data_IF_449281721448
#
_entry.id   IF_449281721448
#
_cell.length_a   1.000
_cell.length_b   1.000
_cell.length_c   1.000
_cell.angle_alpha   90.00
_cell.angle_beta   90.00
_cell.angle_gamma   90.00
#
_symmetry.space_group_name_H-M   'P 1'
#
loop_
_entity.id
_entity.type
_entity.pdbx_description
1 polymer ?
#
# COMPACT_ATOMS: atom_id res chain seq x y z
N UNK A 1 16.39 2.88 8.66
CA UNK A 1 15.34 3.51 7.58
C UNK A 1 15.24 5.36 8.16
N UNK A 2 15.59 5.62 9.18
CA UNK A 2 15.77 6.91 9.45
C UNK A 2 16.24 8.36 9.08
N UNK A 3 17.20 8.17 8.75
CA UNK A 3 17.76 9.01 7.93
C UNK A 3 17.46 9.62 7.14
N UNK A 4 17.14 8.79 6.00
CA UNK A 4 15.97 9.34 5.01
C UNK A 4 14.72 10.12 5.13
N UNK A 5 13.67 9.41 5.97
CA UNK A 5 12.46 10.59 6.68
C UNK A 5 13.39 11.76 7.38
N UNK A 6 14.00 12.18 8.19
CA UNK A 6 15.00 13.03 8.58
C UNK A 6 15.28 13.93 7.34
N UNK A 7 15.93 13.79 6.53
CA UNK A 7 16.27 14.32 5.27
C UNK A 7 15.48 15.00 4.46
N UNK A 8 14.36 14.02 4.35
CA UNK A 8 13.15 14.56 3.45
C UNK A 8 12.19 15.41 4.35
N UNK A 9 11.89 15.01 5.90
CA UNK A 9 11.49 16.23 6.57
C UNK A 9 11.94 17.77 6.65
N UNK A 10 13.08 17.93 6.19
CA UNK A 10 13.69 19.00 6.55
C UNK A 10 13.17 20.28 4.96
N UNK A 11 12.84 18.97 3.66
CA UNK A 11 12.54 19.81 2.97
C UNK A 11 10.69 20.09 2.91
N UNK A 12 9.85 19.33 3.77
CA UNK A 12 8.73 19.06 3.78
C UNK A 12 8.25 18.35 2.61
N UNK A 13 8.68 17.48 2.38
CA UNK A 13 8.54 16.40 1.33
C UNK A 13 8.17 14.97 2.01
N UNK A 14 6.73 14.33 1.61
CA UNK A 14 6.21 13.22 1.22
C UNK A 14 6.93 12.04 1.19
N UNK A 15 6.95 10.67 1.45
CA UNK A 15 7.62 9.88 0.74
C UNK A 15 6.15 8.71 0.33
N UNK A 16 6.07 8.71 -1.13
CA UNK A 16 5.00 7.59 -1.53
C UNK A 16 5.52 6.69 -2.22
N UNK A 17 5.11 5.34 -1.49
CA UNK A 17 5.40 3.97 -1.88
C UNK A 17 4.17 3.54 -2.62
N UNK A 18 4.81 3.16 -3.82
CA UNK A 18 3.55 2.33 -4.62
C UNK A 18 4.15 0.89 -4.89
N UNK A 19 2.99 -0.18 -4.59
CA UNK A 19 2.88 -1.65 -5.19
C UNK A 19 2.55 -1.57 -5.93
N UNK A 20 3.11 -2.26 -7.09
CA UNK A 20 1.96 -2.45 -8.17
C UNK A 20 1.61 -4.06 -8.30
N UNK A 21 1.64 -5.09 -7.77
CA UNK A 21 1.59 -6.23 -7.37
C UNK A 21 2.41 -6.98 -6.31
N UNK A 22 0.86 -6.98 -5.23
CA UNK A 22 0.83 -7.75 -3.82
C UNK A 22 0.81 -9.62 -4.11
N UNK A 23 1.86 -9.87 -3.64
CA UNK A 23 2.13 -11.34 -3.62
C UNK A 23 1.64 -11.77 -2.40
N UNK A 24 1.26 -12.49 -1.59
CA UNK A 24 1.44 -12.87 -0.10
C UNK A 24 2.21 -14.30 0.46
N UNK A 25 2.66 -14.55 -1.06
CA UNK A 25 3.78 -16.05 -0.96
C UNK A 25 5.35 -15.42 -0.90
N UNK A 26 4.78 -14.31 -0.82
CA UNK A 26 6.01 -13.37 -0.29
C UNK A 26 6.48 -13.12 1.27
N UNK A 27 6.86 -13.35 2.23
CA UNK A 27 7.22 -13.16 3.66
C UNK A 27 7.84 -11.64 3.79
N UNK A 28 8.43 -10.75 2.78
CA UNK A 28 8.72 -9.84 2.62
C UNK A 28 7.49 -9.00 2.97
N UNK A 29 6.28 -9.51 2.19
CA UNK A 29 5.31 -8.01 2.03
C UNK A 29 4.79 -7.76 3.61
N UNK A 30 4.74 -8.83 4.31
CA UNK A 30 4.72 -8.79 5.88
C UNK A 30 5.31 -8.23 6.45
N UNK A 31 6.83 -8.25 6.61
CA UNK A 31 7.63 -8.14 6.99
C UNK A 31 7.92 -6.02 6.50
N UNK A 32 7.54 -6.06 5.33
CA UNK A 32 7.09 -4.03 4.84
C UNK A 32 6.33 -3.72 5.19
N UNK A 33 4.88 -4.33 5.46
CA UNK A 33 3.53 -3.78 6.02
C UNK A 33 4.18 -3.39 7.28
N UNK A 34 4.96 -4.57 8.73
CA UNK A 34 4.91 -3.91 9.78
C UNK A 34 6.15 -3.32 9.75
N UNK A 35 6.80 -3.19 8.97
CA UNK A 35 8.32 -1.95 9.12
C UNK A 35 6.75 -0.48 8.55
N UNK A 36 6.22 -0.28 7.93
CA UNK A 36 5.44 0.29 7.35
C UNK A 36 4.52 0.63 8.63
N UNK A 37 4.13 0.13 8.89
CA UNK A 37 3.02 0.44 10.78
C UNK A 37 3.90 1.14 11.56
N UNK A 38 5.49 0.65 11.83
CA UNK A 38 6.19 1.87 12.23
C UNK A 38 6.42 2.86 12.12
N UNK A 39 6.44 3.32 11.04
CA UNK A 39 6.23 4.80 10.50
C UNK A 39 5.11 5.02 10.59
N UNK A 40 3.81 4.93 10.27
CA UNK A 40 2.49 5.68 10.51
C UNK A 40 2.50 5.88 12.37
N UNK A 41 2.61 5.03 13.26
CA UNK A 41 2.60 5.05 14.11
C UNK A 41 3.77 6.33 14.88
N UNK A 42 4.86 6.56 13.88
CA UNK A 42 5.62 7.56 14.52
C UNK A 42 5.25 9.10 13.73
N UNK A 43 3.88 9.27 13.39
CA UNK A 43 3.75 10.27 12.20
C UNK A 43 4.17 10.88 11.11
N UNK A 44 5.18 9.77 10.70
CA UNK A 44 5.91 10.22 9.27
C UNK A 44 4.80 10.52 8.14
N UNK A 45 5.36 11.34 7.37
CA UNK A 45 4.95 11.75 6.28
C UNK A 45 5.01 10.66 4.73
N UNK A 46 4.81 9.18 5.25
CA UNK A 46 4.50 8.51 4.42
C UNK A 46 3.19 7.56 3.72
N UNK A 47 3.10 7.76 2.17
CA UNK A 47 1.89 7.07 1.82
C UNK A 47 2.19 6.01 1.72
N UNK A 48 1.24 4.93 0.95
CA UNK A 48 1.29 3.47 0.50
C UNK A 48 0.20 3.45 -0.31
N UNK A 49 0.55 3.24 -1.53
CA UNK A 49 -0.40 2.74 -2.62
C UNK A 49 -0.28 1.45 -3.15
N UNK A 50 -1.47 0.56 -3.30
CA UNK A 50 -0.52 -0.98 -3.23
C UNK A 50 -2.08 -1.60 -4.71
N UNK A 51 -1.42 -2.06 -5.27
CA UNK A 51 -2.45 -2.68 -6.46
C UNK A 51 -2.12 -4.19 -6.13
N UNK A 52 -3.04 -5.64 -6.85
CA UNK A 52 -2.94 -6.61 -6.26
C UNK A 52 -4.09 -7.26 -7.31
N UNK A 53 -3.88 -8.41 -7.14
CA UNK A 53 -5.32 -9.39 -7.37
C UNK A 53 -6.21 -9.36 -6.45
N UNK A 54 -7.67 -9.34 -6.59
CA UNK A 54 -8.55 -9.12 -5.19
C UNK A 54 -7.84 -10.56 -4.37
N UNK A 55 -7.29 -11.67 -4.45
CA UNK A 55 -7.03 -12.95 -3.68
C UNK A 55 -5.89 -12.63 -2.79
N UNK A 56 -5.02 -11.66 -3.46
CA UNK A 56 -4.05 -11.30 -2.30
C UNK A 56 -4.16 -10.51 -1.95
N UNK A 57 -5.01 -9.48 -2.02
CA UNK A 57 -4.82 -8.34 -1.32
C UNK A 57 -6.03 -8.88 -0.14
N UNK A 58 -7.29 -9.40 -0.45
CA UNK A 58 -7.67 -10.17 0.55
C UNK A 58 -6.85 -11.45 1.53
N UNK A 59 -5.71 -12.24 1.22
CA UNK A 59 -4.95 -12.92 1.90
C UNK A 59 -4.38 -12.10 2.81
N UNK A 60 -3.59 -11.10 1.91
CA UNK A 60 -2.77 -10.18 3.24
C UNK A 60 -3.41 -9.63 4.48
N UNK A 61 -4.58 -8.90 3.71
CA UNK A 61 -5.53 -7.77 4.89
C UNK A 61 -6.03 -9.29 5.79
N UNK A 62 -6.46 -10.45 5.86
CA UNK A 62 -6.14 -11.51 7.02
C UNK A 62 -5.52 -11.72 7.90
N UNK A 63 -4.18 -11.31 7.36
CA UNK A 63 -3.00 -11.19 8.57
C UNK A 63 -3.04 -10.54 9.73
N UNK A 64 -3.12 -11.17 11.10
CA UNK A 64 -3.21 -10.14 12.10
C UNK A 64 -2.00 -9.20 12.45
N UNK A 65 -0.88 -9.13 11.55
CA UNK A 65 0.47 -8.56 11.63
C UNK A 65 0.28 -7.35 11.58
N UNK A 66 -1.09 -7.31 10.13
CA UNK A 66 -0.71 -5.88 9.34
C UNK A 66 -2.70 -5.85 9.34
N UNK A 67 -2.65 -5.71 10.25
CA UNK A 67 -4.36 -5.52 10.79
C UNK A 67 -4.71 -3.99 10.68
N UNK A 68 -3.58 -3.22 10.22
CA UNK A 68 -3.68 -1.79 9.87
C UNK A 68 -4.13 -1.07 8.52
N UNK A 69 -3.66 -2.18 7.66
CA UNK A 69 -3.99 -2.50 6.29
C UNK A 69 -6.06 -2.00 6.06
N UNK A 70 -6.35 -2.85 7.05
CA UNK A 70 -7.99 -2.97 7.09
C UNK A 70 -7.93 -1.26 7.49
N UNK A 71 -7.94 -0.73 8.08
CA UNK A 71 -8.14 0.88 8.09
C UNK A 71 -7.63 1.95 7.35
N UNK A 72 -7.10 1.26 5.85
CA UNK A 72 -6.79 2.16 4.76
C UNK A 72 -7.83 2.09 3.59
N UNK A 73 -8.45 3.60 2.68
CA UNK A 73 -8.95 3.17 2.32
C UNK A 73 -8.53 2.04 0.82
N UNK A 74 -9.65 1.16 0.91
CA UNK A 74 -9.88 0.64 0.02
C UNK A 74 -10.20 0.47 -1.44
N UNK A 75 -9.80 0.87 -2.17
CA UNK A 75 -10.76 0.83 -3.81
C UNK A 75 -10.37 -0.45 -4.39
N UNK A 76 -11.86 -0.89 -4.70
CA UNK A 76 -12.02 -1.99 -5.64
C UNK A 76 -12.43 -1.59 -7.07
N UNK A 77 -11.39 -1.48 -7.96
CA UNK A 77 -11.16 -1.50 -9.65
C UNK A 77 -12.18 -2.58 -9.88
N UNK A 78 -13.47 -2.25 -10.04
CA UNK A 78 -14.19 -3.22 -10.54
C UNK A 78 -13.60 -3.69 -12.50
N UNK A 79 -14.02 -4.46 -13.23
CA UNK A 79 -14.02 -4.35 -14.52
C UNK A 79 -14.45 -3.55 -14.85
N UNK A 80 -13.79 -2.53 -15.82
CA UNK A 80 -14.98 -1.33 -16.66
C UNK A 80 -15.41 -2.52 -17.87
N UNK A 81 -17.08 -1.83 -17.28
CA UNK A 81 -17.71 -2.02 -17.95
C UNK A 81 -17.69 -1.53 -19.58
N UNK A 82 -17.36 -2.41 -20.50
CA UNK A 82 -17.31 -2.02 -21.98
C UNK A 82 -18.62 -0.91 -22.08
N UNK A 83 -18.83 0.30 -21.72
CA UNK A 83 -19.97 0.98 -22.63
C UNK A 83 -19.07 1.40 -23.73
N UNK A 84 -19.58 1.11 -24.56
CA UNK A 84 -19.01 0.97 -26.14
C UNK A 84 -18.22 2.45 -26.57
N UNK A 85 -16.79 2.48 -26.50
CA UNK A 85 -16.00 3.52 -27.18
C UNK A 85 -15.78 2.43 -28.65
N UNK A 86 -16.94 2.50 -29.48
CA UNK A 86 -16.53 2.68 -30.75
C UNK A 86 -15.27 3.73 -31.56
N UNK A 87 -14.56 3.81 -31.61
CA UNK A 87 -13.45 4.74 -32.62
C UNK A 87 -13.98 4.09 -33.68
N UNK A 88 -14.68 5.03 -34.38
CA UNK A 88 -15.20 5.59 -35.39
C UNK A 88 -14.51 6.99 -35.97
#
# INVERSE_FOLDING_TARGET
>A
MNRLFKSLEKYDIGLLITIDEIRVTLDEMIAFASTYQLFVREGKRAGLLMAGLLQQVSALLRDESVSFLRRCVQHHLSRALRTGCSVS
#
